data_IF_975632058917
#
_entry.id   IF_975632058917
#
_cell.length_a   1.000
_cell.length_b   1.000
_cell.length_c   1.000
_cell.angle_alpha   90.00
_cell.angle_beta   90.00
_cell.angle_gamma   90.00
#
_symmetry.space_group_name_H-M   'P 1'
#
loop_
_entity.id
_entity.type
_entity.pdbx_description
1 polymer ?
#
# COMPACT_ATOMS: atom_id res chain seq x y z
N UNK A 1 33.45 -11.05 -0.30
CA UNK A 1 32.53 -11.02 0.92
C UNK A 1 33.02 -9.48 1.52
N UNK A 2 32.08 -8.86 1.17
CA UNK A 2 32.19 -7.21 1.74
C UNK A 2 32.01 -7.58 3.21
N UNK A 3 33.24 -7.26 3.93
CA UNK A 3 32.96 -7.32 5.37
C UNK A 3 32.53 -5.61 5.85
N UNK A 4 31.15 -5.75 6.51
CA UNK A 4 30.30 -4.50 6.63
C UNK A 4 31.08 -4.13 8.04
N UNK A 5 31.73 -3.01 8.28
CA UNK A 5 32.11 -2.32 9.68
C UNK A 5 31.33 -2.62 10.42
N UNK A 6 31.05 -2.57 11.96
CA UNK A 6 30.52 -2.75 12.95
C UNK A 6 29.62 -1.44 13.17
N UNK A 7 30.19 -0.26 12.63
CA UNK A 7 29.60 0.81 12.90
C UNK A 7 28.52 0.82 11.88
N UNK A 8 28.65 0.49 11.04
CA UNK A 8 27.89 0.36 9.53
C UNK A 8 26.37 -0.54 9.57
N UNK A 9 27.34 -1.81 10.26
CA UNK A 9 25.35 -2.60 10.78
C UNK A 9 24.84 -2.06 12.34
N UNK A 10 25.32 -1.46 13.18
CA UNK A 10 24.30 -0.49 13.80
C UNK A 10 23.75 0.47 13.38
N UNK A 11 24.45 1.06 12.06
CA UNK A 11 23.60 2.13 11.97
C UNK A 11 22.58 1.69 11.03
N UNK A 12 22.40 0.49 10.22
CA UNK A 12 21.47 -0.33 9.64
C UNK A 12 20.51 -0.37 10.35
N UNK A 13 21.11 -1.36 11.46
CA UNK A 13 20.05 -1.65 12.49
C UNK A 13 18.96 -0.40 12.72
N UNK A 14 19.37 0.84 13.81
CA UNK A 14 18.99 1.85 13.63
C UNK A 14 18.22 2.21 13.18
N UNK A 15 18.68 1.95 11.20
CA UNK A 15 17.31 2.54 10.69
C UNK A 15 16.14 1.97 10.50
N UNK A 16 16.40 0.40 10.39
CA UNK A 16 15.20 -0.42 10.36
C UNK A 16 14.45 -0.26 11.38
N UNK A 17 14.68 -0.32 12.89
CA UNK A 17 14.00 -0.06 13.88
C UNK A 17 13.11 1.48 13.87
N UNK A 18 13.61 2.73 13.25
CA UNK A 18 13.39 3.54 12.85
C UNK A 18 12.22 3.69 11.57
N UNK A 19 12.26 2.99 10.93
CA UNK A 19 11.68 2.63 9.83
C UNK A 19 9.94 1.36 10.41
N UNK A 20 10.44 0.56 10.88
CA UNK A 20 9.23 -0.02 11.60
C UNK A 20 8.51 0.59 12.89
N UNK A 21 8.73 1.67 13.40
CA UNK A 21 8.80 2.96 14.33
C UNK A 21 7.46 3.81 13.42
N UNK A 22 8.15 4.24 12.65
CA UNK A 22 7.63 4.72 11.21
C UNK A 22 6.12 4.04 10.66
N UNK A 23 5.97 3.21 10.18
CA UNK A 23 5.21 1.98 9.66
C UNK A 23 3.93 1.85 11.03
N UNK A 24 3.82 1.37 11.79
CA UNK A 24 3.33 1.20 12.98
C UNK A 24 2.55 2.79 13.24
N UNK A 25 3.21 3.55 13.25
CA UNK A 25 2.79 4.97 13.36
C UNK A 25 2.14 5.44 12.32
N UNK A 26 2.04 5.14 10.81
CA UNK A 26 1.52 5.15 10.00
C UNK A 26 0.27 4.11 9.72
N UNK A 27 0.33 3.21 10.45
CA UNK A 27 -1.09 2.80 10.29
C UNK A 27 -1.96 2.78 11.37
N UNK A 28 -1.38 3.16 12.86
CA UNK A 28 -1.99 3.51 13.86
C UNK A 28 -2.52 5.41 13.05
N UNK A 29 -2.08 6.02 12.63
CA UNK A 29 -2.73 7.55 11.83
C UNK A 29 -3.92 7.19 10.91
N UNK A 30 -3.37 5.92 10.13
CA UNK A 30 -5.00 5.39 8.96
C UNK A 30 -5.92 5.33 9.52
N UNK A 31 -5.90 4.62 11.09
CA UNK A 31 -7.34 4.17 11.89
C UNK A 31 -7.76 5.04 12.42
N UNK A 32 -6.79 6.03 13.14
CA UNK A 32 -7.64 7.37 14.00
C UNK A 32 -8.08 8.48 12.42
N UNK A 33 -7.54 8.47 11.39
CA UNK A 33 -7.98 9.18 10.03
C UNK A 33 -9.22 9.95 10.27
N UNK A 34 -9.70 10.91 10.40
CA UNK A 34 -10.70 11.28 10.03
C UNK A 34 -11.56 11.01 8.60
N UNK A 35 -12.99 10.70 8.85
CA UNK A 35 -13.19 10.16 6.76
C UNK A 35 -13.42 11.75 6.43
N UNK A 36 -12.50 12.50 5.47
CA UNK A 36 -13.23 13.40 5.00
C UNK A 36 -13.88 13.70 4.13
N UNK A 37 -15.11 14.16 4.21
CA UNK A 37 -16.23 13.81 3.20
C UNK A 37 -17.18 15.02 3.22
N UNK A 38 -17.73 15.48 2.16
CA UNK A 38 -18.54 16.86 2.08
C UNK A 38 -19.72 16.80 3.22
N UNK A 39 -19.93 17.87 3.96
CA UNK A 39 -20.73 18.34 5.23
C UNK A 39 -21.63 17.64 5.38
N UNK A 40 -22.63 17.93 4.21
CA UNK A 40 -23.80 17.45 4.07
C UNK A 40 -24.15 15.25 3.79
N UNK A 41 -23.39 15.05 3.57
CA UNK A 41 -22.96 13.35 2.66
C UNK A 41 -23.89 12.90 4.08
N UNK A 42 -23.99 13.09 5.63
CA UNK A 42 -24.12 12.39 6.60
C UNK A 42 -26.11 13.03 6.35
N UNK A 43 -26.26 13.69 5.85
CA UNK A 43 -27.94 14.21 6.11
C UNK A 43 -28.55 13.74 4.74
N UNK A 44 -28.13 13.55 3.81
CA UNK A 44 -28.65 13.83 1.93
C UNK A 44 -28.04 12.28 1.12
N UNK A 45 -29.31 11.68 1.09
CA UNK A 45 -28.95 10.38 0.59
C UNK A 45 -28.27 10.91 -1.06
N UNK A 46 -28.75 12.03 -1.55
CA UNK A 46 -28.41 12.83 -2.81
C UNK A 46 -26.69 13.09 -2.85
N UNK A 47 -26.55 13.32 -1.68
CA UNK A 47 -24.93 13.73 -1.77
C UNK A 47 -23.99 12.60 -1.46
N UNK A 48 -23.61 12.18 -2.39
CA UNK A 48 -21.77 11.62 -2.98
C UNK A 48 -20.99 11.88 -1.50
N UNK A 49 -20.64 10.52 -0.73
CA UNK A 49 -19.47 10.56 0.41
C UNK A 49 -18.24 11.04 -0.06
N UNK A 50 -17.81 11.89 -1.05
CA UNK A 50 -16.84 12.73 -1.58
C UNK A 50 -16.38 13.49 -1.33
N UNK A 51 -15.09 13.91 -1.36
CA UNK A 51 -14.49 15.31 -0.29
C UNK A 51 -14.56 16.31 -1.60
N UNK A 52 -14.96 17.32 -1.10
CA UNK A 52 -15.37 18.61 -1.35
C UNK A 52 -14.72 20.08 -0.70
N UNK A 53 -13.74 20.74 -1.29
CA UNK A 53 -13.65 21.96 -0.32
C UNK A 53 -15.51 22.77 -0.17
N UNK A 54 -15.16 23.31 1.26
CA UNK A 54 -16.38 23.91 1.84
C UNK A 54 -16.05 25.28 1.24
N UNK A 55 -16.62 25.90 0.48
CA UNK A 55 -16.56 27.34 -0.12
C UNK A 55 -17.74 28.39 0.12
N UNK A 56 -18.45 27.81 1.29
CA UNK A 56 -19.47 28.99 1.20
C UNK A 56 -18.84 29.57 2.17
N UNK A 57 -19.70 30.88 2.44
CA UNK A 57 -19.15 32.04 3.17
C UNK A 57 -19.71 32.02 4.73
N UNK A 58 -20.62 31.32 4.98
CA UNK A 58 -21.12 30.91 6.45
C UNK A 58 -20.43 29.47 6.87
N UNK A 59 -20.31 28.82 6.05
CA UNK A 59 -19.79 27.56 6.02
C UNK A 59 -18.39 26.85 7.16
N UNK A 60 -19.63 26.13 8.49
CA UNK A 60 -18.81 26.12 9.64
C UNK A 60 -17.82 25.36 9.60
N UNK A 61 -17.49 24.45 8.26
CA UNK A 61 -16.53 23.61 8.26
C UNK A 61 -15.35 24.32 8.02
N UNK A 62 -15.49 25.36 7.11
CA UNK A 62 -14.34 26.22 6.85
C UNK A 62 -13.79 26.79 7.86
N UNK A 63 -14.56 27.58 8.42
CA UNK A 63 -14.35 27.92 9.90
C UNK A 63 -13.77 27.19 10.83
N UNK A 64 -13.67 26.42 10.44
CA UNK A 64 -13.17 25.58 11.26
C UNK A 64 -13.74 25.03 12.70
N UNK A 65 -15.11 25.74 13.03
CA UNK A 65 -15.84 25.19 14.48
C UNK A 65 -15.76 24.12 14.80
N UNK A 66 -15.44 24.19 16.16
CA UNK A 66 -15.53 23.00 16.95
C UNK A 66 -16.75 22.07 16.58
N UNK A 67 -16.90 20.83 16.69
CA UNK A 67 -17.81 19.31 16.39
C UNK A 67 -18.08 19.57 14.94
N UNK A 68 -17.38 20.02 13.83
CA UNK A 68 -17.52 19.96 12.59
C UNK A 68 -16.56 19.01 12.10
N UNK A 69 -16.51 18.29 11.19
CA UNK A 69 -15.83 17.88 10.59
C UNK A 69 -14.38 18.56 10.35
N UNK A 70 -13.52 18.03 10.40
CA UNK A 70 -12.08 18.66 9.96
C UNK A 70 -11.88 18.61 8.56
N UNK A 71 -11.13 20.16 8.73
CA UNK A 71 -10.69 20.20 6.71
C UNK A 71 -9.23 19.61 6.42
N UNK A 72 -8.83 18.89 5.52
CA UNK A 72 -7.82 18.61 4.93
C UNK A 72 -7.03 19.49 4.90
N UNK A 73 -5.44 18.80 6.06
CA UNK A 73 -4.90 19.80 6.18
C UNK A 73 -3.07 18.95 6.00
N UNK A 74 -2.33 19.40 6.04
CA UNK A 74 -0.74 18.75 5.75
C UNK A 74 -0.84 17.82 7.29
N UNK A 75 -0.97 17.85 8.41
CA UNK A 75 -1.05 17.59 9.71
C UNK A 75 -1.66 15.93 9.54
N UNK A 76 -2.64 15.95 8.39
CA UNK A 76 -3.36 14.45 8.28
C UNK A 76 -2.25 13.25 7.08
N UNK A 77 -0.84 14.29 7.28
CA UNK A 77 0.33 13.50 6.15
C UNK A 77 0.49 12.17 6.66
N UNK A 78 1.07 11.00 6.54
CA UNK A 78 1.57 10.12 6.92
C UNK A 78 3.13 10.24 7.03
N UNK A 79 4.27 9.99 7.59
CA UNK A 79 5.60 10.86 7.86
C UNK A 79 6.21 10.48 6.39
N UNK A 80 6.86 11.53 5.97
CA UNK A 80 7.65 11.19 4.78
C UNK A 80 8.39 9.86 4.27
N UNK A 81 9.03 10.20 5.13
CA UNK A 81 10.24 8.28 5.05
C UNK A 81 9.61 6.72 4.48
N UNK A 82 7.41 6.81 5.09
CA UNK A 82 7.30 5.79 5.05
C UNK A 82 5.89 5.93 3.79
N UNK A 83 5.79 7.21 3.49
CA UNK A 83 4.49 7.60 2.78
C UNK A 83 4.84 6.59 1.46
N UNK A 84 3.33 6.11 0.53
CA UNK A 84 3.71 5.20 -0.38
C UNK A 84 4.16 4.15 -0.23
N UNK A 85 4.47 3.04 0.66
CA UNK A 85 4.98 2.33 1.28
C UNK A 85 3.56 1.26 1.48
N UNK A 86 4.04 0.18 1.23
CA UNK A 86 2.83 -1.31 1.83
C UNK A 86 3.07 -1.47 3.32
N UNK A 87 1.97 -1.63 3.91
CA UNK A 87 2.08 -2.26 5.25
C UNK A 87 3.39 -2.81 5.88
N UNK A 88 3.34 -3.62 4.95
CA UNK A 88 5.33 -4.10 5.35
C UNK A 88 6.10 -3.54 5.04
N UNK A 89 6.34 -2.48 4.49
CA UNK A 89 7.70 -1.33 4.48
C UNK A 89 7.87 -1.59 3.07
N UNK A 90 7.26 -2.51 2.27
CA UNK A 90 7.84 -2.33 0.60
C UNK A 90 7.51 -1.62 -0.49
N UNK A 91 8.03 -0.76 -1.35
CA UNK A 91 7.78 -0.04 -2.14
C UNK A 91 6.99 -1.00 -3.31
N UNK A 92 5.70 -0.65 -3.62
CA UNK A 92 5.17 -1.42 -4.39
C UNK A 92 5.26 -1.29 -6.05
N UNK A 93 6.09 -2.19 -7.07
CA UNK A 93 6.03 -1.85 -8.16
C UNK A 93 5.01 -2.70 -8.95
N UNK A 94 4.27 -2.39 -10.11
CA UNK A 94 3.21 -2.79 -10.60
C UNK A 94 3.94 -3.48 -11.83
N UNK A 95 4.09 -5.40 -11.85
CA UNK A 95 4.40 -6.20 -12.91
C UNK A 95 3.10 -7.07 -14.03
N UNK A 96 3.48 -6.65 -15.21
CA UNK A 96 3.17 -7.30 -16.20
C UNK A 96 3.81 -8.45 -17.25
N UNK A 97 5.05 -8.07 -16.61
CA UNK A 97 6.09 -9.25 -17.14
C UNK A 97 7.05 -9.86 -16.71
N UNK A 98 7.56 -10.95 -16.89
CA UNK A 98 8.94 -11.85 -16.17
C UNK A 98 9.81 -10.99 -16.10
N UNK A 99 10.14 -10.05 -16.94
CA UNK A 99 11.55 -9.21 -17.13
C UNK A 99 11.26 -8.20 -15.89
N UNK A 100 10.01 -7.72 -15.89
CA UNK A 100 9.69 -6.52 -15.04
C UNK A 100 10.03 -7.08 -13.31
N UNK A 101 9.66 -8.58 -13.40
CA UNK A 101 9.55 -9.28 -12.47
C UNK A 101 11.39 -9.65 -11.58
N UNK A 102 12.13 -9.76 -13.03
CA UNK A 102 13.50 -10.18 -12.69
C UNK A 102 14.48 -9.16 -12.54
N UNK A 103 14.00 -7.67 -12.96
CA UNK A 103 14.66 -6.54 -12.88
C UNK A 103 14.21 -6.05 -11.03
N UNK A 104 13.63 -6.29 -10.79
CA UNK A 104 12.92 -6.07 -8.94
C UNK A 104 14.06 -6.33 -8.06
N UNK A 105 13.93 -5.92 -6.88
CA UNK A 105 14.79 -5.65 -5.85
C UNK A 105 14.28 -6.54 -4.63
N UNK A 106 14.22 -7.31 -3.98
CA UNK A 106 13.38 -8.34 -3.28
C UNK A 106 13.22 -7.96 -2.00
N UNK A 107 14.81 -6.87 -1.24
CA UNK A 107 14.55 -6.16 0.06
C UNK A 107 14.38 -4.94 0.15
N UNK A 108 13.32 -4.41 -1.06
CA UNK A 108 13.10 -2.65 -1.31
C UNK A 108 12.07 -2.81 -1.86
N UNK A 109 11.68 -3.90 -2.90
CA UNK A 109 10.17 -3.55 -3.93
C UNK A 109 9.32 -4.85 -3.49
N UNK A 110 8.06 -4.39 -3.61
CA UNK A 110 7.07 -6.13 -3.81
C UNK A 110 6.35 -5.52 -4.94
N UNK A 111 6.02 -6.86 -5.93
CA UNK A 111 5.53 -6.99 -6.73
C UNK A 111 4.13 -6.79 -6.59
N UNK A 112 3.27 -5.95 -7.51
CA UNK A 112 1.87 -6.18 -7.70
C UNK A 112 1.50 -6.26 -8.93
N UNK A 113 1.02 -7.51 -8.97
CA UNK A 113 0.16 -8.35 -10.28
C UNK A 113 -0.29 -7.69 -11.19
N UNK A 114 -0.44 -7.41 -12.54
CA UNK A 114 -1.52 -6.21 -13.21
C UNK A 114 -2.25 -7.51 -13.60
N UNK A 115 -3.50 -6.54 -14.05
CA UNK A 115 -4.49 -7.34 -14.66
C UNK A 115 -4.30 -8.45 -16.08
N UNK A 116 -4.04 -9.18 -16.12
CA UNK A 116 -3.13 -10.10 -16.93
C UNK A 116 -3.74 -11.81 -16.80
N UNK A 117 -3.76 -12.63 -17.83
CA UNK A 117 -4.23 -13.83 -18.38
C UNK A 117 -3.69 -14.67 -17.35
N UNK A 118 -4.51 -15.41 -17.06
CA UNK A 118 -3.68 -17.22 -15.84
C UNK A 118 -2.60 -17.46 -16.73
N UNK A 119 -2.28 -17.81 -17.81
CA UNK A 119 -1.12 -18.25 -18.18
C UNK A 119 0.27 -17.50 -17.86
N UNK A 120 0.39 -16.16 -18.26
CA UNK A 120 1.02 -15.20 -17.41
C UNK A 120 1.19 -15.32 -16.22
N UNK A 121 0.24 -15.36 -15.41
CA UNK A 121 -0.40 -15.38 -14.21
C UNK A 121 0.41 -16.41 -13.14
N UNK A 122 0.39 -17.47 -14.03
CA UNK A 122 0.99 -18.76 -12.86
C UNK A 122 2.51 -19.18 -13.22
N UNK A 123 2.93 -18.33 -14.30
CA UNK A 123 4.35 -17.95 -14.73
C UNK A 123 4.93 -16.99 -13.72
N UNK A 124 4.22 -16.02 -13.86
CA UNK A 124 4.81 -14.87 -12.84
C UNK A 124 5.05 -15.21 -11.02
N UNK A 125 3.92 -16.13 -11.06
CA UNK A 125 3.47 -16.51 -9.21
C UNK A 125 4.87 -17.32 -9.15
N UNK A 126 5.09 -18.89 -9.79
CA UNK A 126 6.26 -19.70 -9.83
C UNK A 126 8.11 -18.80 -9.77
N UNK A 127 7.92 -17.43 -10.55
CA UNK A 127 9.01 -17.21 -10.94
C UNK A 127 9.51 -16.28 -9.31
N UNK A 128 8.49 -16.07 -8.91
CA UNK A 128 8.50 -15.49 -7.64
C UNK A 128 8.61 -16.14 -6.33
N UNK A 129 8.10 -17.54 -6.55
CA UNK A 129 8.31 -18.17 -5.52
C UNK A 129 9.76 -18.08 -5.60
N UNK A 130 10.28 -19.03 -6.47
CA UNK A 130 11.76 -19.41 -6.58
C UNK A 130 13.04 -18.26 -6.31
N UNK A 131 12.65 -16.86 -6.53
CA UNK A 131 13.51 -15.89 -6.20
C UNK A 131 13.07 -14.93 -5.07
N UNK A 132 12.09 -15.50 -3.88
CA UNK A 132 11.54 -14.90 -2.84
C UNK A 132 11.05 -13.84 -2.74
N UNK A 133 10.53 -13.30 -4.24
CA UNK A 133 10.11 -12.01 -4.18
C UNK A 133 8.04 -11.85 -3.41
N UNK A 134 8.42 -11.15 -2.51
CA UNK A 134 6.85 -11.03 -2.22
C UNK A 134 5.86 -9.93 -3.09
N UNK A 135 4.87 -10.83 -2.95
CA UNK A 135 3.73 -10.14 -3.81
C UNK A 135 2.41 -9.64 -3.11
N UNK A 136 2.02 -8.91 -3.28
CA UNK A 136 1.50 -7.78 -2.47
C UNK A 136 0.11 -7.65 -2.56
N UNK A 137 -0.61 -8.47 -3.95
CA UNK A 137 -1.82 -8.03 -3.98
C UNK A 137 -2.56 -9.92 -4.04
N UNK A 138 -1.84 -10.32 -3.26
CA UNK A 138 -1.49 -12.15 -3.32
C UNK A 138 -2.14 -12.58 -2.20
N UNK A 139 -2.88 -12.90 -1.10
CA UNK A 139 -2.46 -13.49 -0.24
C UNK A 139 -1.71 -14.73 -0.08
N UNK A 140 -2.08 -15.80 -0.33
CA UNK A 140 -1.65 -17.59 -0.62
C UNK A 140 -1.37 -17.51 -1.81
N UNK A 141 0.20 -17.39 -1.90
CA UNK A 141 0.35 -17.57 -3.49
C UNK A 141 0.22 -19.05 -3.93
N UNK A 142 0.83 -20.18 -3.52
CA UNK A 142 0.36 -21.60 -3.19
C UNK A 142 -0.88 -21.73 -3.33
N UNK A 143 -1.86 -21.11 -2.62
CA UNK A 143 -3.09 -21.66 -3.02
C UNK A 143 -3.96 -21.03 -4.61
N UNK A 144 -3.37 -19.99 -4.65
CA UNK A 144 -3.54 -19.49 -6.22
C UNK A 144 -3.05 -20.15 -7.51
N UNK A 145 -1.77 -20.58 -7.19
CA UNK A 145 -1.68 -21.70 -7.99
C UNK A 145 -1.78 -22.82 -8.04
N UNK A 146 -2.36 -23.37 -6.98
CA UNK A 146 -3.37 -24.88 -7.22
C UNK A 146 -4.95 -24.24 -8.00
N UNK A 147 -4.87 -23.47 -7.86
CA UNK A 147 -6.42 -23.10 -7.88
C UNK A 147 -6.54 -22.74 -9.80
N UNK A 148 -5.11 -21.77 -10.11
CA UNK A 148 -5.11 -21.61 -11.51
C UNK A 148 -5.01 -22.96 -12.11
N UNK A 149 -4.04 -23.65 -11.48
CA UNK A 149 -3.77 -25.60 -12.41
C UNK A 149 -5.39 -26.08 -12.43
N UNK A 150 -6.53 -26.04 -11.67
CA UNK A 150 -7.40 -26.50 -11.24
C UNK A 150 -7.99 -26.18 -12.67
N UNK A 151 -8.24 -24.97 -12.67
CA UNK A 151 -9.50 -23.93 -14.06
C UNK A 151 -8.88 -24.52 -15.07
N UNK A 152 -7.29 -24.63 -15.32
CA UNK A 152 -6.40 -25.34 -16.52
C UNK A 152 -6.97 -27.00 -16.84
N UNK A 153 -7.23 -27.59 -15.64
CA UNK A 153 -7.52 -28.72 -16.21
C UNK A 153 -8.83 -29.17 -16.60
N UNK A 154 -9.82 -27.93 -15.77
CA UNK A 154 -11.60 -28.03 -16.13
C UNK A 154 -11.71 -28.11 -17.62
N UNK A 155 -10.96 -27.24 -18.24
CA UNK A 155 -10.75 -26.54 -19.92
C UNK A 155 -10.54 -27.14 -20.83
N UNK A 156 -10.36 -28.67 -20.38
CA UNK A 156 -10.03 -30.00 -21.49
C UNK A 156 -10.87 -30.96 -21.07
#
# INVERSE_FOLDING_TARGET
>A
MVVISPTNQAKIQFKKMADERLLKLKEKNRKTRSKFVVKESKFSARVKSRWRFPRGKHSKVRQMHRGRPKLVSTGFRSPKAVRGLHSSGLEFTTIGNVKELVALNPEKQGAVISKIGNRKRLELLKLALEKKIVILNVKNVEEQIKNLFRSFSNER
#
